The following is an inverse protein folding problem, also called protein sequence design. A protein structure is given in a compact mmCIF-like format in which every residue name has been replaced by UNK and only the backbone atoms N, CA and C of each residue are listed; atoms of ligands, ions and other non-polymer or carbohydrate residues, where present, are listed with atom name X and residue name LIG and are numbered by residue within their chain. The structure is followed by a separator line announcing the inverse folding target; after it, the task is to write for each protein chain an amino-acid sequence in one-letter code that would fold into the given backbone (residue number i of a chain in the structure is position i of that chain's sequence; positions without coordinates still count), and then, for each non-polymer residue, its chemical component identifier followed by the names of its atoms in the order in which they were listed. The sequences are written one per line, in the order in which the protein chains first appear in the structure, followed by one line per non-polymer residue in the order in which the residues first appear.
data_IF_130014149434
#
_entry.id   IF_130014149434
#
_cell.length_a   1.000
_cell.length_b   1.000
_cell.length_c   1.000
_cell.angle_alpha   90.00
_cell.angle_beta   90.00
_cell.angle_gamma   90.00
#
_symmetry.space_group_name_H-M   'P 1'
#
loop_
_entity.id
_entity.type
_entity.pdbx_description
1 polymer ?
#
# COMPACT_ATOMS: atom_id res chain seq x y z
N UNK A 1 53.96 -25.84 -16.48
CA UNK A 1 52.70 -25.67 -16.81
C UNK A 1 52.08 -26.35 -15.75
N UNK A 2 50.71 -26.14 -15.01
CA UNK A 2 49.51 -26.81 -14.68
C UNK A 2 49.97 -26.77 -13.16
N UNK A 3 49.68 -25.14 -12.56
CA UNK A 3 49.43 -24.80 -11.11
C UNK A 3 48.72 -23.98 -10.77
N UNK A 4 48.41 -22.89 -11.81
CA UNK A 4 47.84 -21.86 -11.80
C UNK A 4 46.47 -21.93 -12.17
N UNK A 5 46.00 -23.14 -12.03
CA UNK A 5 44.03 -23.22 -12.47
C UNK A 5 43.59 -23.55 -11.60
N UNK A 6 44.30 -24.16 -10.26
CA UNK A 6 43.00 -25.05 -9.62
C UNK A 6 42.54 -24.22 -8.52
N UNK A 7 42.73 -22.73 -8.16
CA UNK A 7 42.64 -21.99 -7.38
C UNK A 7 41.34 -21.20 -8.07
N UNK A 8 41.25 -20.55 -9.07
CA UNK A 8 40.51 -20.35 -9.83
C UNK A 8 39.12 -20.83 -9.59
N UNK A 9 39.01 -22.36 -9.66
CA UNK A 9 37.47 -22.99 -9.70
C UNK A 9 36.92 -23.00 -8.65
N UNK A 10 37.66 -22.72 -7.17
CA UNK A 10 37.22 -23.07 -5.51
C UNK A 10 36.41 -21.53 -5.53
N UNK A 11 36.74 -20.26 -6.35
CA UNK A 11 36.10 -19.05 -5.83
C UNK A 11 35.27 -19.20 -6.41
N UNK A 12 34.37 -20.29 -7.20
CA UNK A 12 33.08 -19.50 -7.94
C UNK A 12 32.02 -20.18 -7.01
N UNK A 13 32.27 -20.99 -6.09
CA UNK A 13 31.08 -22.03 -5.42
C UNK A 13 30.67 -21.15 -4.01
N UNK A 14 30.83 -19.98 -3.88
CA UNK A 14 30.51 -19.58 -2.26
C UNK A 14 29.71 -18.38 -2.69
N UNK A 15 28.85 -18.02 -4.31
CA UNK A 15 27.78 -17.38 -4.64
C UNK A 15 26.37 -18.16 -4.40
N UNK A 16 26.11 -19.29 -4.18
CA UNK A 16 24.89 -20.17 -3.59
C UNK A 16 24.18 -20.27 -2.66
N UNK A 17 24.41 -19.58 -1.19
CA UNK A 17 23.89 -19.67 -0.35
C UNK A 17 23.91 -18.54 0.48
N UNK A 18 22.43 -17.25 0.06
CA UNK A 18 21.81 -16.40 0.56
C UNK A 18 20.68 -16.60 0.28
N UNK A 19 19.86 -17.59 0.67
CA UNK A 19 18.03 -18.03 -0.26
C UNK A 19 17.38 -16.83 0.89
N UNK A 20 17.11 -15.57 -0.18
CA UNK A 20 15.60 -14.83 0.15
C UNK A 20 15.20 -15.45 1.50
N UNK A 21 15.69 -14.19 2.68
CA UNK A 21 14.80 -13.97 3.23
C UNK A 21 13.59 -13.01 2.91
N UNK A 22 12.99 -13.90 1.98
CA UNK A 22 11.63 -13.49 2.40
C UNK A 22 10.85 -13.00 3.37
N UNK A 23 11.53 -12.39 4.43
CA UNK A 23 10.08 -11.39 5.31
C UNK A 23 8.80 -11.67 4.37
N UNK A 24 8.12 -12.69 4.31
CA UNK A 24 6.74 -12.97 4.41
C UNK A 24 6.75 -11.89 6.01
N UNK A 25 6.65 -10.63 5.91
CA UNK A 25 6.32 -9.62 7.00
C UNK A 25 4.83 -10.02 6.44
N UNK A 26 4.26 -10.83 7.48
CA UNK A 26 2.44 -11.08 7.44
C UNK A 26 2.47 -10.00 8.40
N UNK A 27 1.94 -8.43 7.48
CA UNK A 27 1.52 -7.41 7.88
C UNK A 27 0.42 -7.59 8.68
N UNK A 28 0.41 -7.24 9.49
CA UNK A 28 -0.40 -7.47 10.89
C UNK A 28 -1.64 -7.28 10.43
N UNK A 29 -2.85 -7.53 10.17
CA UNK A 29 -3.89 -7.73 9.87
C UNK A 29 -4.65 -6.22 10.23
N UNK A 30 -4.16 -5.84 11.37
CA UNK A 30 -4.75 -4.37 12.02
C UNK A 30 -3.86 -3.76 12.35
N UNK A 31 -2.88 -3.71 11.61
CA UNK A 31 -2.19 -2.30 11.86
C UNK A 31 -2.69 -0.74 11.54
N UNK A 32 -2.93 -0.49 12.56
CA UNK A 32 -3.60 0.95 12.58
C UNK A 32 -2.83 1.74 11.51
N UNK A 33 -2.70 2.56 10.06
CA UNK A 33 -2.26 3.50 9.52
C UNK A 33 -3.06 4.82 9.44
N UNK A 34 -2.10 5.43 9.33
CA UNK A 34 -2.35 7.03 8.93
C UNK A 34 -1.92 7.69 7.58
N UNK A 35 -2.99 7.41 6.95
CA UNK A 35 -2.93 7.91 5.16
C UNK A 35 -3.04 9.23 4.82
N UNK A 36 -2.43 10.23 4.30
CA UNK A 36 -2.36 11.32 3.72
C UNK A 36 -2.56 11.33 2.44
N UNK A 37 -3.88 12.34 1.52
CA UNK A 37 -3.69 12.43 0.11
C UNK A 37 -5.14 12.96 -0.02
N UNK A 38 -5.49 12.31 -1.91
CA UNK A 38 -6.80 13.82 -2.19
C UNK A 38 -7.99 12.61 -2.40
N UNK A 39 -8.70 13.39 -2.06
CA UNK A 39 -10.19 12.42 -2.30
C UNK A 39 -10.50 12.03 -3.57
N UNK A 40 -10.46 10.97 -4.58
CA UNK A 40 -10.89 10.78 -6.06
C UNK A 40 -12.57 10.23 -6.02
N UNK A 41 -12.98 9.90 -6.66
CA UNK A 41 -14.34 9.38 -6.96
C UNK A 41 -13.43 8.30 -8.25
N UNK A 42 -14.01 6.46 -7.67
CA UNK A 42 -14.14 5.67 -8.60
C UNK A 42 -15.74 5.15 -8.81
N UNK A 43 -15.80 4.47 -10.11
CA UNK A 43 -16.84 3.26 -10.19
C UNK A 43 -18.08 4.86 -11.03
N UNK A 44 -18.61 3.89 -11.72
CA UNK A 44 -19.99 4.37 -12.63
C UNK A 44 -20.98 4.98 -11.57
N UNK A 45 -21.87 5.68 -12.23
CA UNK A 45 -22.99 6.01 -11.28
C UNK A 45 -23.79 5.04 -12.19
N UNK A 46 -24.47 4.82 -11.03
CA UNK A 46 -25.21 5.69 -9.93
C UNK A 46 -24.79 5.12 -8.36
N UNK A 47 -23.58 4.15 -8.60
CA UNK A 47 -22.86 3.64 -7.87
C UNK A 47 -20.87 4.23 -7.43
N UNK A 48 -20.83 5.73 -7.38
CA UNK A 48 -19.51 6.30 -7.17
C UNK A 48 -18.86 5.80 -5.61
N UNK A 49 -17.87 5.17 -5.54
CA UNK A 49 -17.11 5.09 -4.27
C UNK A 49 -15.99 5.89 -4.31
N UNK A 50 -15.67 6.31 -2.82
CA UNK A 50 -14.81 7.21 -2.47
C UNK A 50 -13.12 6.20 -2.64
N UNK A 51 -12.37 7.04 -3.23
CA UNK A 51 -10.48 6.38 -2.71
C UNK A 51 -9.84 7.70 -2.11
N UNK A 52 -8.89 7.31 -1.72
CA UNK A 52 -7.79 8.04 -1.72
C UNK A 52 -6.49 7.82 -2.65
N UNK A 53 -5.89 9.07 -3.35
CA UNK A 53 -4.90 9.13 -4.04
C UNK A 53 -3.96 9.49 -3.13
N UNK A 54 -2.67 9.01 -2.77
CA UNK A 54 -1.55 9.65 -1.79
C UNK A 54 -0.56 10.05 -2.44
N UNK A 55 0.30 10.86 -1.86
CA UNK A 55 1.24 11.57 -2.81
C UNK A 55 2.69 11.61 -3.13
N UNK A 56 2.48 9.61 -2.65
CA UNK A 56 3.48 8.40 -3.59
C UNK A 56 2.95 7.76 -4.66
N UNK A 57 1.31 8.91 -4.62
CA UNK A 57 0.48 8.13 -5.98
C UNK A 57 -0.19 6.42 -6.05
N UNK A 58 0.24 6.21 -4.85
CA UNK A 58 -0.88 4.91 -4.50
C UNK A 58 -2.03 5.51 -4.47
N UNK A 59 -3.22 4.42 -4.66
CA UNK A 59 -4.57 4.25 -4.71
C UNK A 59 -4.79 3.29 -3.64
N UNK A 60 -5.86 3.73 -2.88
CA UNK A 60 -6.95 2.91 -2.12
C UNK A 60 -8.54 3.01 -2.51
N UNK A 61 -9.16 2.14 -2.82
CA UNK A 61 -10.53 1.99 -2.62
C UNK A 61 -11.19 2.53 -0.61
N UNK A 62 -11.58 2.85 -0.53
CA UNK A 62 -12.39 3.60 0.58
C UNK A 62 -13.40 2.23 1.11
N UNK A 63 -13.33 1.85 2.10
CA UNK A 63 -14.49 1.06 2.71
C UNK A 63 -14.88 1.49 4.20
N UNK A 64 -16.40 2.09 3.97
CA UNK A 64 -16.80 2.89 4.81
C UNK A 64 -18.20 2.59 4.61
N UNK A 65 -19.20 3.21 5.32
CA UNK A 65 -20.78 2.92 5.61
C UNK A 65 -21.30 4.30 4.50
N UNK A 66 -22.65 4.60 3.45
CA UNK A 66 -22.68 5.13 2.95
C UNK A 66 -22.69 6.77 3.05
N UNK A 67 -22.98 7.23 4.63
CA UNK A 67 -23.24 8.54 4.61
C UNK A 67 -21.50 8.95 4.53
N UNK A 68 -20.69 7.67 4.81
CA UNK A 68 -19.10 8.33 5.40
C UNK A 68 -18.46 8.92 3.95
N UNK A 69 -19.05 7.71 2.97
CA UNK A 69 -18.59 7.74 1.62
C UNK A 69 -19.20 8.86 0.77
N UNK A 70 -20.64 9.26 0.72
CA UNK A 70 -21.31 10.63 0.23
C UNK A 70 -20.56 11.68 1.06
N UNK A 71 -20.41 11.61 2.18
CA UNK A 71 -19.27 12.90 2.76
C UNK A 71 -17.38 12.49 1.93
N UNK A 72 -17.36 11.78 1.72
CA UNK A 72 -15.95 11.65 0.99
C UNK A 72 -15.80 12.37 -0.13
N UNK A 73 -16.67 11.88 -0.80
CA UNK A 73 -17.23 12.07 -2.64
C UNK A 73 -17.45 13.27 -2.65
N UNK A 74 -17.90 14.17 -1.39
CA UNK A 74 -18.32 15.94 -1.55
C UNK A 74 -17.33 16.48 -1.32
N UNK A 75 -16.46 16.13 -0.60
CA UNK A 75 -14.60 16.25 -0.38
C UNK A 75 -13.43 15.93 -1.66
N UNK A 76 -14.20 15.34 -2.87
CA UNK A 76 -13.37 15.08 -4.04
C UNK A 76 -12.29 16.08 -4.07
N UNK A 77 -11.70 15.71 -4.76
CA UNK A 77 -10.34 16.85 -5.28
C UNK A 77 -9.37 17.69 -3.69
N UNK A 78 -10.12 17.38 -2.61
CA UNK A 78 -9.57 17.96 -1.21
C UNK A 78 -8.58 16.70 -0.82
N UNK A 79 -7.81 17.58 0.05
CA UNK A 79 -6.35 16.95 0.61
C UNK A 79 -6.93 16.42 2.23
N UNK A 80 -6.86 14.95 2.48
CA UNK A 80 -7.74 14.84 3.46
C UNK A 80 -6.25 13.95 4.55
N UNK A 81 -6.70 13.66 5.69
CA UNK A 81 -5.72 12.55 6.73
C UNK A 81 -6.75 11.65 6.81
N UNK A 82 -6.69 10.04 6.76
CA UNK A 82 -7.29 9.30 6.96
C UNK A 82 -6.89 8.49 8.12
N UNK A 83 -7.56 7.75 8.83
CA UNK A 83 -7.14 6.64 10.00
C UNK A 83 -7.83 5.88 10.11
N UNK A 84 -7.07 4.48 9.66
CA UNK A 84 -7.89 3.27 9.27
C UNK A 84 -7.28 1.83 9.27
N UNK A 85 -6.87 1.07 8.34
CA UNK A 85 -6.03 -0.26 8.40
C UNK A 85 -6.54 -0.71 6.86
N UNK A 86 -5.54 -1.01 6.44
CA UNK A 86 -5.23 -1.49 4.97
C UNK A 86 -5.55 -2.83 5.08
N UNK A 87 -6.63 -3.19 4.25
CA UNK A 87 -6.85 -4.80 4.06
C UNK A 87 -6.31 -5.74 3.06
N UNK A 88 -4.96 -5.89 3.61
CA UNK A 88 -4.34 -6.81 2.80
C UNK A 88 -4.10 -5.86 1.62
N UNK A 89 -2.87 -6.56 0.59
CA UNK A 89 -2.39 -5.41 -0.72
C UNK A 89 -3.19 -5.65 -1.54
N UNK A 90 -4.61 -5.45 -1.69
CA UNK A 90 -5.71 -5.42 -2.15
C UNK A 90 -6.52 -4.04 -2.58
N UNK A 91 -5.41 -3.38 -2.00
CA UNK A 91 -5.76 -1.67 -2.75
C UNK A 91 -6.91 -1.18 -1.76
N UNK A 92 -7.43 -1.70 -0.90
CA UNK A 92 -8.93 -1.43 0.03
C UNK A 92 -8.19 -1.01 1.73
N UNK A 93 -8.33 0.31 2.04
CA UNK A 93 -8.87 1.08 2.96
C UNK A 93 -9.79 1.04 3.97
N UNK A 94 -9.74 0.22 4.84
CA UNK A 94 -11.39 0.35 6.13
C UNK A 94 -11.12 1.76 6.95
N UNK A 95 -12.28 2.60 6.79
CA UNK A 95 -11.94 4.09 7.49
C UNK A 95 -12.52 3.76 8.85
N UNK A 96 -11.80 4.37 9.56
CA UNK A 96 -12.45 4.52 11.40
C UNK A 96 -12.37 5.73 11.26
N UNK A 97 -11.43 7.16 11.04
CA UNK A 97 -11.90 8.08 10.90
C UNK A 97 -10.96 8.91 10.22
N UNK A 98 -11.70 10.52 9.80
CA UNK A 98 -10.85 11.09 8.98
C UNK A 98 -11.31 12.95 9.08
N UNK A 99 -10.36 13.67 8.58
CA UNK A 99 -10.53 15.34 8.26
C UNK A 99 -9.65 15.94 7.62
N UNK A 100 -10.26 17.04 6.61
CA UNK A 100 -9.61 17.48 6.06
C UNK A 100 -8.39 18.45 6.76
N UNK A 101 -7.46 18.13 5.31
CA UNK A 101 -5.86 19.21 5.62
C UNK A 101 -6.51 20.68 5.44
N UNK A 102 -6.47 21.37 6.70
CA UNK A 102 -6.46 22.81 5.71
C UNK A 102 -5.26 23.22 4.95
#
# INVERSE_FOLDING_TARGET
MKKSFICIMLALFCISMGFSVNKNEQADKNTKVVITGYIISKGNMPFPQAAIQTTDGQEYLIICNEKSNKKLLNTQGNKVKLTGYIQNDTGFFVLKKWKKVK
#
